data_IF_229970021813
#
_entry.id   IF_229970021813
#
_cell.length_a   1.000
_cell.length_b   1.000
_cell.length_c   1.000
_cell.angle_alpha   90.00
_cell.angle_beta   90.00
_cell.angle_gamma   90.00
#
_symmetry.space_group_name_H-M   'P 1'
#
loop_
_entity.id
_entity.type
_entity.pdbx_description
1 polymer ?
#
# COMPACT_ATOMS: atom_id res chain seq x y z
N UNK A 1 13.70 14.80 1.65
CA UNK A 1 14.48 15.42 0.73
C UNK A 1 13.78 17.03 0.36
N UNK A 2 14.84 17.97 0.19
CA UNK A 2 14.21 19.04 -0.06
C UNK A 2 13.49 19.61 -0.97
N UNK A 3 12.50 20.40 -1.02
CA UNK A 3 11.79 20.90 -2.30
C UNK A 3 12.79 21.43 -3.20
N UNK A 4 12.27 21.66 -4.50
CA UNK A 4 13.04 22.31 -5.66
C UNK A 4 12.23 23.60 -6.06
N UNK A 5 11.20 24.08 -5.52
CA UNK A 5 10.52 25.35 -5.58
C UNK A 5 10.94 26.58 -6.21
N UNK A 6 11.91 26.38 -5.25
CA UNK A 6 13.17 27.94 -5.31
C UNK A 6 14.09 27.65 -6.20
N UNK A 7 14.65 26.48 -7.22
CA UNK A 7 15.13 26.30 -7.71
C UNK A 7 15.06 25.88 -9.05
N UNK A 8 13.92 25.60 -9.17
CA UNK A 8 12.81 25.70 -10.88
C UNK A 8 12.08 26.15 -11.04
N UNK A 9 12.18 26.93 -12.23
CA UNK A 9 10.87 27.74 -12.72
C UNK A 9 9.61 27.18 -13.04
N UNK A 10 7.96 27.09 -12.62
CA UNK A 10 7.22 26.80 -13.50
C UNK A 10 7.58 25.72 -14.80
N UNK A 11 8.09 26.19 -15.83
CA UNK A 11 8.00 25.60 -16.66
C UNK A 11 9.33 24.55 -16.85
N UNK A 12 10.29 24.43 -16.20
CA UNK A 12 11.32 23.80 -15.69
C UNK A 12 10.48 22.52 -15.45
N UNK A 13 9.73 22.59 -14.53
CA UNK A 13 8.77 22.02 -13.31
C UNK A 13 7.97 20.96 -14.71
N UNK A 14 7.37 21.64 -15.44
CA UNK A 14 6.48 20.74 -16.34
C UNK A 14 7.23 20.44 -17.45
N UNK A 15 8.22 20.85 -17.40
CA UNK A 15 9.50 20.12 -18.76
C UNK A 15 9.68 18.73 -18.38
N UNK A 16 9.92 18.45 -16.64
CA UNK A 16 11.05 17.74 -15.69
C UNK A 16 9.84 16.84 -15.99
N UNK A 17 8.32 17.39 -15.75
CA UNK A 17 7.54 16.41 -15.30
C UNK A 17 7.16 15.75 -16.89
N UNK A 18 7.04 16.07 -17.95
CA UNK A 18 6.59 15.99 -19.04
C UNK A 18 7.95 14.62 -19.30
N UNK A 19 9.29 14.74 -19.29
CA UNK A 19 10.30 13.60 -18.84
C UNK A 19 10.41 12.36 -18.38
N UNK A 20 9.80 13.14 -17.24
CA UNK A 20 9.49 11.87 -15.66
C UNK A 20 8.05 11.04 -16.81
N UNK A 21 7.05 11.29 -17.43
CA UNK A 21 6.27 10.85 -17.96
C UNK A 21 6.22 9.67 -19.28
N UNK A 22 7.53 10.11 -20.01
CA UNK A 22 8.35 9.60 -21.13
C UNK A 22 9.59 8.33 -20.29
N UNK A 23 9.74 8.39 -19.45
CA UNK A 23 10.47 7.44 -19.14
C UNK A 23 9.77 6.32 -18.01
N UNK A 24 8.52 6.72 -17.56
CA UNK A 24 7.30 5.88 -17.41
C UNK A 24 6.96 5.32 -18.58
N UNK A 25 7.21 3.98 -18.60
CA UNK A 25 6.08 3.17 -19.60
C UNK A 25 4.77 3.52 -19.45
N UNK A 26 4.34 2.77 -20.31
CA UNK A 26 2.39 2.49 -20.40
C UNK A 26 2.02 2.26 -18.93
N UNK A 27 1.18 3.17 -17.80
CA UNK A 27 1.29 2.47 -17.04
C UNK A 27 0.43 1.26 -16.92
N UNK A 28 1.40 0.20 -16.58
CA UNK A 28 0.32 -1.45 -16.42
C UNK A 28 -0.52 -1.52 -15.30
N UNK A 29 -0.70 -0.12 -14.55
CA UNK A 29 -2.18 -0.14 -13.73
C UNK A 29 -3.22 0.03 -14.77
N UNK A 30 -3.37 -0.81 -16.07
CA UNK A 30 -5.02 -0.72 -16.63
C UNK A 30 -5.48 -1.43 -15.23
N UNK A 31 -6.81 -0.61 -14.88
CA UNK A 31 -7.50 -0.97 -14.49
C UNK A 31 -8.75 -2.43 -14.75
N UNK A 32 -7.77 -3.32 -14.65
CA UNK A 32 -9.25 -4.30 -14.98
C UNK A 32 -8.43 -5.15 -12.99
N UNK A 33 -9.47 -5.04 -12.09
CA UNK A 33 -9.17 -5.49 -11.04
C UNK A 33 -8.96 -6.86 -11.14
N UNK A 34 -7.85 -7.83 -11.60
CA UNK A 34 -7.85 -9.12 -11.09
C UNK A 34 -8.61 -9.59 -10.35
N UNK A 35 -9.53 -10.26 -10.13
CA UNK A 35 -9.48 -10.64 -8.87
C UNK A 35 -8.46 -11.76 -8.00
N UNK A 36 -8.03 -11.29 -7.24
CA UNK A 36 -7.40 -12.20 -6.47
C UNK A 36 -7.76 -14.20 -6.62
N UNK A 37 -7.00 -14.53 -6.59
CA UNK A 37 -6.54 -16.62 -6.95
C UNK A 37 -6.53 -16.24 -4.88
N UNK A 38 -8.00 -17.19 -5.14
CA UNK A 38 -9.07 -17.63 -3.99
C UNK A 38 -7.66 -18.72 -2.83
N UNK A 39 -7.51 -19.42 -3.22
CA UNK A 39 -5.94 -19.99 -2.66
C UNK A 39 -4.84 -18.79 -1.46
N UNK A 40 -4.83 -17.49 -2.60
CA UNK A 40 -3.73 -16.78 -2.30
C UNK A 40 -3.94 -16.00 -0.95
N UNK A 41 -5.95 -15.79 -1.37
CA UNK A 41 -6.88 -14.77 -0.36
C UNK A 41 -6.60 -15.92 0.51
N UNK A 42 -6.86 -17.43 1.05
CA UNK A 42 -6.89 -18.02 2.34
C UNK A 42 -5.34 -18.57 2.96
N UNK A 43 -4.33 -18.32 2.06
CA UNK A 43 -3.39 -18.47 2.67
C UNK A 43 -3.08 -16.57 3.31
N UNK A 44 -3.27 -15.99 2.65
CA UNK A 44 -2.70 -14.69 3.24
C UNK A 44 -3.93 -14.43 4.29
N UNK A 45 -5.25 -14.76 4.44
CA UNK A 45 -6.07 -14.68 5.60
C UNK A 45 -5.03 -15.17 7.03
N UNK A 46 -4.64 -16.40 6.80
CA UNK A 46 -3.66 -17.54 7.65
C UNK A 46 -2.50 -16.85 8.19
N UNK A 47 -1.71 -16.08 7.28
CA UNK A 47 -0.48 -15.44 7.78
C UNK A 47 -1.21 -14.19 8.46
N UNK A 48 -2.20 -13.72 7.83
CA UNK A 48 -2.31 -12.14 8.67
C UNK A 48 -3.07 -12.65 10.25
N UNK A 49 -3.65 -13.44 10.39
CA UNK A 49 -3.95 -13.66 11.34
C UNK A 49 -2.87 -14.39 12.55
N UNK A 50 -2.18 -14.54 11.83
CA UNK A 50 -0.60 -15.08 13.12
C UNK A 50 0.52 -13.82 13.02
N UNK A 51 0.25 -12.74 12.07
CA UNK A 51 1.45 -11.58 12.15
C UNK A 51 0.91 -10.35 12.34
N UNK A 52 -0.38 -9.99 12.04
CA UNK A 52 -0.90 -8.95 11.75
C UNK A 52 -1.88 -8.50 12.61
N UNK A 53 -3.11 -9.67 13.24
CA UNK A 53 -3.90 -9.59 13.81
C UNK A 53 -3.87 -9.04 15.24
N UNK A 54 -2.75 -8.94 15.80
CA UNK A 54 -2.53 -8.45 17.11
C UNK A 54 -2.81 -6.44 16.73
N UNK A 55 -2.52 -6.34 15.76
CA UNK A 55 -2.45 -4.57 15.68
C UNK A 55 -3.39 -4.08 15.08
N UNK A 56 -3.93 -4.89 13.90
CA UNK A 56 -4.95 -4.94 12.67
C UNK A 56 -5.80 -5.92 12.84
N UNK A 57 -7.55 -5.09 12.88
CA UNK A 57 -8.53 -5.83 12.07
C UNK A 57 -9.06 -5.81 10.58
N UNK A 58 -9.76 -7.40 10.26
CA UNK A 58 -9.92 -7.29 8.71
C UNK A 58 -10.25 -6.16 8.30
N UNK A 59 -9.55 -5.83 7.27
CA UNK A 59 -9.49 -4.25 6.71
C UNK A 59 -9.50 -2.74 7.57
N UNK A 60 -8.96 -2.98 9.25
CA UNK A 60 -9.05 -2.30 9.72
C UNK A 60 -7.58 -2.09 10.86
N UNK A 61 -7.56 -0.77 11.83
CA UNK A 61 -6.50 -1.04 13.10
C UNK A 61 -7.36 -1.22 14.09
N UNK A 62 -7.00 -1.86 15.47
CA UNK A 62 -7.41 -1.81 16.21
C UNK A 62 -7.42 -0.63 17.39
N UNK A 63 -8.87 0.05 17.63
CA UNK A 63 -8.77 0.98 18.75
C UNK A 63 -8.09 1.11 20.27
N UNK A 64 -7.31 2.17 19.94
CA UNK A 64 -6.56 1.88 21.61
C UNK A 64 -5.03 1.29 22.10
N UNK A 65 -4.33 0.82 21.17
CA UNK A 65 -3.76 0.13 21.03
C UNK A 65 -2.33 1.10 21.00
N UNK A 66 -2.42 2.41 21.46
CA UNK A 66 -1.33 3.63 20.88
C UNK A 66 -1.26 3.48 19.47
N UNK A 67 -1.73 2.92 18.78
CA UNK A 67 -1.23 2.44 17.14
C UNK A 67 -2.55 3.39 16.59
N UNK A 68 -3.46 4.15 16.85
CA UNK A 68 -4.80 5.34 16.26
C UNK A 68 -3.95 6.36 16.00
N UNK A 69 -3.04 6.25 14.52
CA UNK A 69 -2.87 7.61 13.65
C UNK A 69 -3.92 7.38 12.46
N UNK A 70 -4.77 8.11 12.54
CA UNK A 70 -5.75 8.51 11.54
C UNK A 70 -4.75 9.58 10.89
N UNK A 71 -3.98 8.74 9.53
CA UNK A 71 -3.36 10.21 8.75
C UNK A 71 -4.16 11.55 8.95
N UNK A 72 -3.84 12.53 8.85
CA UNK A 72 -4.54 13.68 8.88
C UNK A 72 -5.06 13.75 7.56
N UNK A 73 -6.48 13.85 7.42
CA UNK A 73 -7.23 14.15 6.05
C UNK A 73 -6.53 14.82 4.72
N UNK A 74 -5.25 14.71 4.71
CA UNK A 74 -4.86 15.29 3.78
C UNK A 74 -3.42 15.29 3.02
N UNK A 75 -3.72 14.10 2.04
CA UNK A 75 -3.71 14.11 0.79
C UNK A 75 -4.52 12.76 0.03
N UNK A 76 -5.33 13.19 -0.92
CA UNK A 76 -5.59 11.61 -1.99
C UNK A 76 -4.58 10.75 -2.32
N UNK A 77 -3.13 11.47 -2.38
CA UNK A 77 -2.35 10.22 -2.70
C UNK A 77 -2.29 9.27 -1.46
N UNK A 78 -2.32 9.59 0.41
CA UNK A 78 -1.55 8.61 0.82
C UNK A 78 -3.26 7.05 1.19
N UNK A 79 -4.73 8.09 0.50
CA UNK A 79 -5.39 6.44 0.02
C UNK A 79 -4.77 6.42 -0.85
N UNK A 80 -4.49 6.76 -1.66
CA UNK A 80 -4.17 5.64 -3.38
C UNK A 80 -3.02 4.98 -2.83
N UNK A 81 -2.05 4.99 -2.41
CA UNK A 81 -0.51 4.50 -1.61
C UNK A 81 -0.80 3.36 -0.41
N UNK A 82 -1.79 3.61 0.15
CA UNK A 82 -2.52 2.15 1.01
C UNK A 82 -2.95 1.17 -0.05
N UNK A 83 -3.22 1.09 -1.30
CA UNK A 83 -3.87 0.38 -2.22
C UNK A 83 -2.88 -0.12 -3.14
N UNK A 84 -1.61 0.36 -3.34
CA UNK A 84 -0.41 -0.10 -3.78
C UNK A 84 0.21 -1.60 -3.55
N UNK A 85 0.45 -2.44 -4.20
CA UNK A 85 0.82 -3.87 -4.03
C UNK A 85 2.39 -3.39 -3.55
N UNK A 86 3.36 -2.51 -4.53
CA UNK A 86 4.77 -2.67 -4.02
C UNK A 86 5.00 -1.59 -2.60
N UNK A 87 3.68 -0.67 -2.40
CA UNK A 87 3.42 0.00 -1.43
C UNK A 87 3.47 -0.50 -0.01
N UNK A 88 2.42 -1.69 -0.24
CA UNK A 88 1.70 -3.08 0.73
C UNK A 88 2.99 -3.75 1.13
N UNK A 89 3.85 -3.70 -0.14
CA UNK A 89 4.81 -5.25 0.56
C UNK A 89 6.40 -4.56 0.79
N UNK A 90 6.33 -3.47 0.64
CA UNK A 90 7.42 -2.46 1.52
C UNK A 90 7.32 -2.20 3.27
N UNK A 91 5.84 -2.08 2.90
CA UNK A 91 5.06 -1.52 4.56
C UNK A 91 5.59 -2.79 5.45
N UNK A 92 5.00 -4.10 4.62
CA UNK A 92 5.30 -5.36 5.19
C UNK A 92 6.67 -5.79 5.54
N UNK A 93 7.25 -5.65 5.18
CA UNK A 93 8.70 -5.94 4.98
C UNK A 93 9.88 -5.26 5.89
N UNK A 94 9.55 -3.72 5.80
CA UNK A 94 10.39 -2.45 6.33
C UNK A 94 9.85 -2.00 7.47
N UNK A 95 8.39 -2.12 7.51
CA UNK A 95 7.69 -1.37 8.36
C UNK A 95 7.76 0.11 8.00
N UNK A 96 6.82 1.11 9.04
CA UNK A 96 6.85 2.27 8.17
C UNK A 96 5.86 3.04 9.55
N UNK A 97 6.32 4.04 9.96
CA UNK A 97 5.92 4.69 11.38
C UNK A 97 6.17 4.41 12.78
N UNK A 98 4.46 3.88 12.79
CA UNK A 98 4.09 3.43 14.24
C UNK A 98 3.87 1.68 13.57
N UNK A 99 4.20 1.22 11.87
CA UNK A 99 3.93 -0.07 11.65
C UNK A 99 5.76 -1.13 11.92
N UNK A 100 5.98 -2.33 13.02
CA UNK A 100 7.17 -2.93 12.59
C UNK A 100 7.22 -3.44 11.46
N UNK A 101 8.44 -4.07 11.50
CA UNK A 101 9.17 -4.83 10.04
C UNK A 101 8.44 -6.45 10.37
N UNK A 102 7.36 -6.50 10.13
CA UNK A 102 6.24 -7.78 10.64
C UNK A 102 6.86 -8.78 9.37
N UNK A 103 7.19 -8.52 8.49
CA UNK A 103 7.56 -9.40 7.48
C UNK A 103 8.49 -9.46 6.85
N UNK A 104 9.62 -9.45 7.97
CA UNK A 104 10.86 -9.15 7.24
C UNK A 104 11.72 -10.34 7.23
N UNK A 105 11.08 -11.37 7.68
CA UNK A 105 11.35 -13.12 7.45
C UNK A 105 10.36 -13.74 6.42
N UNK A 106 9.39 -12.94 5.61
CA UNK A 106 8.81 -13.73 4.64
C UNK A 106 8.95 -13.64 3.26
N UNK A 107 9.06 -14.98 2.91
CA UNK A 107 9.21 -15.09 1.38
C UNK A 107 8.11 -14.06 0.67
N UNK A 108 8.75 -14.37 -0.80
CA UNK A 108 8.14 -13.50 -1.66
C UNK A 108 6.52 -13.93 -1.58
N UNK A 109 6.27 -15.01 -1.83
CA UNK A 109 4.91 -15.65 -1.95
C UNK A 109 4.19 -15.52 -1.12
N UNK A 110 4.73 -15.22 0.27
CA UNK A 110 4.24 -15.05 1.35
C UNK A 110 3.45 -13.45 1.44
N UNK A 111 4.34 -12.96 1.12
CA UNK A 111 4.05 -11.10 1.07
C UNK A 111 2.99 -11.04 0.20
N UNK A 112 3.30 -11.84 -1.34
CA UNK A 112 1.92 -11.75 -2.12
C UNK A 112 0.68 -12.31 -1.72
N UNK A 113 0.73 -13.42 -1.10
CA UNK A 113 -0.37 -13.71 -0.54
C UNK A 113 -1.24 -12.95 0.39
N UNK A 114 -0.41 -12.09 1.25
CA UNK A 114 -1.10 -11.01 2.29
C UNK A 114 -1.58 -10.17 1.27
N UNK A 115 -1.19 -9.74 0.62
CA UNK A 115 -1.45 -8.61 -0.15
C UNK A 115 -3.06 -9.02 -1.28
N UNK A 116 -3.03 -10.22 -1.91
CA UNK A 116 -3.52 -11.06 -2.08
C UNK A 116 -5.04 -10.73 -1.08
N UNK A 117 -4.85 -11.09 -0.14
CA UNK A 117 -5.89 -11.24 0.72
C UNK A 117 -6.24 -9.61 1.62
N UNK A 118 -4.99 -8.34 1.75
CA UNK A 118 -5.53 -7.30 1.72
C UNK A 118 -6.66 -6.71 0.40
N UNK A 119 -5.86 -6.99 -0.22
CA UNK A 119 -7.00 -6.13 -1.55
C UNK A 119 -8.24 -6.95 -1.69
N UNK A 120 -7.91 -8.23 -1.41
CA UNK A 120 -9.96 -8.50 -1.80
C UNK A 120 -10.63 -8.82 -0.44
N UNK A 121 -10.30 -7.58 0.37
CA UNK A 121 -10.49 -6.84 1.86
C UNK A 121 -11.08 -5.77 1.36
N UNK A 122 -10.04 -4.65 0.47
CA UNK A 122 -10.58 -3.70 0.02
C UNK A 122 -12.11 -3.42 -1.14
N UNK A 123 -12.28 -4.82 -2.39
CA UNK A 123 -12.87 -4.62 -2.92
C UNK A 123 -14.24 -5.35 -2.24
N UNK A 124 -14.07 -6.31 -1.26
CA UNK A 124 -15.58 -6.44 -0.31
C UNK A 124 -15.85 -5.18 0.48
N UNK A 125 -15.41 -4.43 0.96
CA UNK A 125 -15.31 -3.38 1.82
C UNK A 125 -16.30 -2.17 0.86
N UNK A 126 -15.99 -2.29 -0.43
CA UNK A 126 -17.17 -1.44 -1.53
C UNK A 126 -18.38 -1.98 -1.96
N UNK A 127 -19.23 -2.28 -0.85
CA UNK A 127 -20.42 -2.68 -0.85
C UNK A 127 -21.43 -1.52 -0.85
N UNK A 128 -23.19 -1.22 -1.25
CA UNK A 128 -23.17 -0.01 -1.51
C UNK A 128 -23.65 0.51 -0.48
#
# INVERSE_FOLDING_TARGET
MPGFGDRLSEEEIERLLGYLRTLEGEPTFARTPVPPDPGAVARGRALFRQRCASCHLEGRRLPGTGLGFEPPASVPVDEVRRHIPAFIARQIREGGGQMPAVGADLAEEEVADLIAYLSALAIGSEGP
#
